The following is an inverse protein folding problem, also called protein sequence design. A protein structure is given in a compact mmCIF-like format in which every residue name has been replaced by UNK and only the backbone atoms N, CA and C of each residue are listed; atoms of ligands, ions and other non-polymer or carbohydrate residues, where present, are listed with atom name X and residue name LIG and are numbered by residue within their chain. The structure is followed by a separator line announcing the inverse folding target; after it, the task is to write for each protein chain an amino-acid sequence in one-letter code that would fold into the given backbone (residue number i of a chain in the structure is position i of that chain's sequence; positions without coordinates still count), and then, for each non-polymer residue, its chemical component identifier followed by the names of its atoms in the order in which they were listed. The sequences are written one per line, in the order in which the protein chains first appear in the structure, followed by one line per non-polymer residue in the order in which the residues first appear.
data_IF_726426528214
#
_entry.id   IF_726426528214
#
_cell.length_a   1.000
_cell.length_b   1.000
_cell.length_c   1.000
_cell.angle_alpha   90.00
_cell.angle_beta   90.00
_cell.angle_gamma   90.00
#
_symmetry.space_group_name_H-M   'P 1'
#
loop_
_entity.id
_entity.type
_entity.pdbx_description
1 polymer ?
#
# COMPACT_ATOMS: atom_id res chain seq x y z
N UNK A 1 -3.02 26.71 9.60
CA UNK A 1 -1.68 27.35 8.71
C UNK A 1 -0.98 25.95 8.19
N UNK A 2 -0.35 25.04 9.58
CA UNK A 2 0.17 23.63 8.70
C UNK A 2 -1.17 22.92 8.38
N UNK A 3 -1.81 22.63 9.38
CA UNK A 3 -3.41 21.52 9.19
C UNK A 3 -3.90 22.29 7.44
N UNK A 4 -3.72 23.05 7.04
CA UNK A 4 -4.49 24.19 6.11
C UNK A 4 -3.41 23.31 4.81
N UNK A 5 -2.53 23.23 4.55
CA UNK A 5 -1.43 22.30 3.89
C UNK A 5 -2.22 20.78 4.40
N UNK A 6 -2.58 20.18 4.99
CA UNK A 6 -2.55 18.73 4.67
C UNK A 6 -3.97 18.25 4.52
N UNK A 7 -4.71 19.60 4.56
CA UNK A 7 -6.50 19.09 4.19
C UNK A 7 -6.46 19.48 2.41
N UNK A 8 -5.21 20.38 2.15
CA UNK A 8 -5.05 20.38 0.99
C UNK A 8 -4.40 19.47 0.09
N UNK A 9 -3.76 18.52 0.59
CA UNK A 9 -3.11 17.49 -0.23
C UNK A 9 -3.81 16.31 -0.58
N UNK A 10 -5.07 15.85 0.08
CA UNK A 10 -5.58 14.73 0.13
C UNK A 10 -6.25 15.38 -1.27
N UNK A 11 -7.49 16.62 -1.45
CA UNK A 11 -7.73 16.79 -2.92
C UNK A 11 -6.84 17.08 -4.25
N UNK A 12 -5.42 17.75 -3.54
CA UNK A 12 -4.80 17.97 -4.85
C UNK A 12 -3.96 16.61 -5.62
N UNK A 13 -3.62 15.66 -4.45
CA UNK A 13 -2.89 14.09 -4.46
C UNK A 13 -4.29 13.56 -5.53
N UNK A 14 -5.76 13.60 -5.27
CA UNK A 14 -6.93 13.01 -5.68
C UNK A 14 -6.55 13.72 -7.29
N UNK A 15 -6.67 15.11 -7.72
CA UNK A 15 -6.41 15.77 -8.91
C UNK A 15 -5.42 15.35 -9.43
N UNK A 16 -3.85 14.88 -9.16
CA UNK A 16 -2.80 14.54 -9.82
C UNK A 16 -3.34 13.36 -10.15
N UNK A 17 -3.67 12.15 -9.57
CA UNK A 17 -3.56 11.10 -9.61
C UNK A 17 -4.86 11.02 -11.00
N UNK A 18 -5.94 11.59 -11.27
CA UNK A 18 -6.71 11.32 -12.04
C UNK A 18 -6.45 11.99 -13.44
N UNK A 19 -5.63 12.81 -13.12
CA UNK A 19 -4.94 13.72 -14.51
C UNK A 19 -3.70 12.52 -15.22
N UNK A 20 -2.62 11.74 -14.37
CA UNK A 20 -2.03 11.22 -14.43
C UNK A 20 -3.05 9.95 -15.15
N UNK A 21 -3.70 9.14 -14.61
CA UNK A 21 -5.21 8.37 -15.37
C UNK A 21 -6.06 8.38 -16.66
N UNK A 22 -6.00 10.51 -16.62
CA UNK A 22 -6.08 10.03 -18.12
C UNK A 22 -4.91 10.15 -19.16
N UNK A 23 -4.10 10.61 -18.97
CA UNK A 23 -3.05 10.24 -20.23
C UNK A 23 -2.26 9.37 -20.22
N UNK A 24 -2.42 8.21 -18.91
CA UNK A 24 -2.50 6.63 -19.01
C UNK A 24 -3.94 5.94 -19.95
N UNK A 25 -4.21 6.19 -20.58
CA UNK A 25 -5.89 5.73 -20.66
C UNK A 25 -5.17 4.91 -21.68
N UNK A 26 -4.61 5.14 -22.77
CA UNK A 26 -4.30 3.97 -23.89
C UNK A 26 -3.13 3.46 -23.49
N UNK A 27 -2.83 3.39 -22.31
CA UNK A 27 -1.34 3.00 -22.17
C UNK A 27 -1.43 1.30 -21.41
N UNK A 28 -2.47 1.15 -21.00
CA UNK A 28 -2.87 -0.02 -20.61
C UNK A 28 -2.12 0.25 -18.92
N UNK A 29 -1.73 1.00 -18.80
CA UNK A 29 -1.47 1.14 -16.93
C UNK A 29 -2.01 2.34 -16.17
N UNK A 30 -1.62 1.64 -14.89
CA UNK A 30 -2.23 2.40 -13.68
C UNK A 30 -1.57 3.37 -13.71
N UNK A 31 -2.03 4.42 -12.58
CA UNK A 31 -1.04 5.55 -11.68
C UNK A 31 0.02 4.97 -10.95
N UNK A 32 -0.47 3.71 -10.15
CA UNK A 32 0.32 3.51 -9.45
C UNK A 32 1.33 2.54 -10.05
N UNK A 33 1.55 2.02 -11.00
CA UNK A 33 2.57 1.70 -12.44
C UNK A 33 3.40 2.83 -12.93
N UNK A 34 2.73 3.54 -13.07
CA UNK A 34 3.26 4.87 -13.53
C UNK A 34 4.23 5.35 -12.21
N UNK A 35 3.86 5.60 -11.05
CA UNK A 35 4.82 5.88 -10.22
C UNK A 35 6.07 4.91 -9.51
N UNK A 36 5.68 3.52 -9.97
CA UNK A 36 6.50 2.19 -9.61
C UNK A 36 7.66 2.49 -11.03
N UNK A 37 6.95 2.75 -12.07
CA UNK A 37 8.31 2.92 -12.99
C UNK A 37 9.17 4.25 -13.03
N UNK A 38 8.72 5.45 -12.68
CA UNK A 38 9.26 6.55 -11.97
C UNK A 38 10.24 6.71 -11.10
N UNK A 39 9.74 5.94 -10.17
CA UNK A 39 10.50 4.91 -9.02
C UNK A 39 12.11 4.77 -9.47
N UNK A 40 11.59 3.62 -10.16
CA UNK A 40 12.34 2.63 -10.96
C UNK A 40 13.60 3.69 -11.91
N UNK A 41 13.14 4.83 -12.63
CA UNK A 41 13.67 5.67 -13.08
C UNK A 41 14.65 6.74 -12.58
N UNK A 42 14.22 7.00 -11.37
CA UNK A 42 15.06 7.81 -10.51
C UNK A 42 16.24 6.97 -10.04
N UNK A 43 15.55 5.94 -8.90
CA UNK A 43 16.63 5.23 -8.19
C UNK A 43 17.40 4.81 -8.72
N UNK A 44 17.09 3.75 -10.09
CA UNK A 44 17.75 2.55 -10.80
C UNK A 44 16.88 1.50 -10.44
N UNK A 45 17.43 0.20 -10.43
CA UNK A 45 17.01 -1.66 -9.55
C UNK A 45 16.67 -1.23 -7.98
N UNK A 46 15.59 -1.64 -7.95
CA UNK A 46 14.97 -1.80 -6.46
C UNK A 46 14.27 -3.26 -6.06
N UNK A 47 14.44 -3.68 -5.48
CA UNK A 47 13.63 -4.50 -4.77
C UNK A 47 12.01 -3.99 -4.26
N UNK A 48 11.31 -5.19 -4.72
CA UNK A 48 10.17 -5.15 -3.65
C UNK A 48 9.70 -4.29 -2.65
N UNK A 49 10.09 -4.66 -1.41
CA UNK A 49 10.24 -4.10 0.15
C UNK A 49 10.72 -2.83 -0.27
N UNK A 50 12.08 -2.46 -1.21
CA UNK A 50 12.20 -0.84 -1.85
C UNK A 50 11.00 -0.02 -2.05
N UNK A 51 10.68 -0.31 -3.20
CA UNK A 51 9.84 0.01 -3.31
C UNK A 51 8.45 0.17 -2.84
N UNK A 52 7.86 -0.48 -2.32
CA UNK A 52 7.03 -0.35 -1.43
C UNK A 52 7.22 0.93 0.05
N UNK A 53 8.42 0.58 0.21
CA UNK A 53 8.98 2.07 1.15
C UNK A 53 9.28 3.55 0.53
N UNK A 54 9.60 3.54 -0.66
CA UNK A 54 9.46 4.48 -1.51
C UNK A 54 8.25 5.15 -1.77
N UNK A 55 7.29 4.63 -2.01
CA UNK A 55 6.30 4.93 -2.26
C UNK A 55 4.93 5.10 -1.09
N UNK A 56 5.77 4.74 -0.03
CA UNK A 56 4.40 4.60 0.94
C UNK A 56 3.71 3.79 0.95
N UNK A 57 3.98 2.36 0.82
CA UNK A 57 2.66 1.44 0.12
C UNK A 57 3.01 0.07 1.20
N UNK A 58 1.98 -0.49 1.30
CA UNK A 58 2.57 -2.04 1.66
C UNK A 58 3.23 -3.09 0.07
N UNK A 59 3.35 -3.89 0.87
CA UNK A 59 4.04 -5.23 0.11
C UNK A 59 2.96 -5.32 -1.71
N UNK A 60 1.84 -5.76 -0.79
CA UNK A 60 1.09 -6.44 -1.79
C UNK A 60 0.55 -5.96 -3.17
N UNK A 61 0.21 -4.33 -2.81
CA UNK A 61 0.29 -3.46 -3.84
C UNK A 61 1.04 -3.24 -5.37
N UNK A 62 2.14 -3.51 -4.07
CA UNK A 62 3.42 -2.85 -5.43
C UNK A 62 3.89 -4.28 -5.67
N UNK A 63 3.64 -5.06 -5.22
CA UNK A 63 3.50 -6.62 -5.88
C UNK A 63 3.13 -6.88 -7.40
N UNK A 64 1.63 -6.41 -7.20
CA UNK A 64 0.82 -6.60 -7.95
C UNK A 64 1.31 -5.54 -9.21
N UNK A 65 1.64 -4.33 -9.10
CA UNK A 65 1.97 -3.35 -9.97
C UNK A 65 3.03 -3.95 -10.52
N UNK A 66 4.48 -4.65 -10.01
CA UNK A 66 5.55 -5.12 -10.46
C UNK A 66 4.83 -6.27 -11.17
N UNK A 67 4.16 -7.06 -10.73
CA UNK A 67 3.88 -8.42 -11.92
C UNK A 67 3.02 -7.73 -13.47
N UNK A 68 2.15 -6.86 -13.09
CA UNK A 68 1.18 -6.57 -14.08
C UNK A 68 2.31 -5.49 -15.18
N UNK A 69 3.34 -4.50 -14.43
CA UNK A 69 4.35 -4.31 -15.03
C UNK A 69 5.33 -5.16 -15.85
N UNK A 70 5.55 -5.90 -15.82
CA UNK A 70 6.21 -7.21 -16.00
C UNK A 70 5.57 -7.83 -17.08
N UNK A 71 3.95 -8.02 -17.47
CA UNK A 71 3.07 -8.18 -18.40
C UNK A 71 3.28 -7.60 -19.60
N UNK A 72 3.61 -6.50 -19.22
CA UNK A 72 3.11 -5.59 -20.13
C UNK A 72 4.44 -5.21 -20.95
N UNK A 73 5.64 -5.83 -20.29
CA UNK A 73 6.80 -5.87 -20.70
C UNK A 73 7.83 -4.46 -20.44
N UNK A 74 7.25 -3.94 -19.23
CA UNK A 74 8.12 -2.24 -18.77
C UNK A 74 9.27 -2.61 -18.01
N UNK A 75 9.32 -3.62 -16.69
CA UNK A 75 9.81 -4.03 -16.07
C UNK A 75 10.58 -5.25 -16.45
N UNK A 76 11.07 -6.30 -15.90
CA UNK A 76 11.86 -7.29 -15.31
C UNK A 76 12.69 -7.55 -14.10
N UNK A 77 12.60 -8.92 -13.86
CA UNK A 77 12.69 -9.55 -12.44
C UNK A 77 15.05 -9.43 -12.89
N UNK A 78 15.57 -9.37 -11.94
CA UNK A 78 16.77 -9.60 -11.83
C UNK A 78 17.71 -9.96 -10.90
N UNK A 79 18.46 -11.08 -10.92
CA UNK A 79 19.12 -11.46 -9.75
C UNK A 79 19.71 -10.07 -8.57
N UNK A 80 19.34 -10.37 -7.38
CA UNK A 80 20.08 -9.92 -6.57
C UNK A 80 21.54 -10.11 -6.03
N UNK A 81 22.34 -9.63 -5.76
CA UNK A 81 23.65 -10.03 -6.03
C UNK A 81 23.90 -10.18 -4.10
N UNK A 82 23.88 -9.00 -3.71
CA UNK A 82 23.22 -9.06 -2.01
C UNK A 82 22.38 -10.22 -1.67
N UNK A 83 21.58 -10.54 -1.68
CA UNK A 83 20.20 -11.44 -1.44
C UNK A 83 19.56 -12.45 -2.47
N UNK A 84 20.21 -13.43 -2.50
CA UNK A 84 19.66 -14.26 -3.50
C UNK A 84 18.05 -14.82 -3.45
N UNK A 85 17.14 -14.11 -2.45
CA UNK A 85 15.62 -14.16 -2.27
C UNK A 85 14.96 -12.96 -2.28
N UNK A 86 15.69 -11.67 -2.65
CA UNK A 86 15.10 -10.65 -2.43
C UNK A 86 15.56 -10.26 -4.10
N UNK A 87 14.91 -10.31 -5.09
CA UNK A 87 15.41 -9.68 -6.85
C UNK A 87 14.95 -8.42 -6.84
N UNK A 88 15.90 -7.85 -7.55
CA UNK A 88 15.88 -6.56 -7.97
C UNK A 88 14.86 -6.68 -9.40
N UNK A 89 13.89 -5.40 -9.29
CA UNK A 89 12.95 -5.07 -10.43
C UNK A 89 13.66 -4.08 -10.97
N UNK A 90 13.92 -4.05 -12.40
CA UNK A 90 14.83 -2.88 -13.27
C UNK A 90 13.80 -2.45 -14.47
N UNK A 91 13.83 -1.78 -14.74
CA UNK A 91 13.52 -0.91 -16.10
C UNK A 91 13.56 -1.87 -17.74
N UNK A 92 12.54 -2.25 -18.10
CA UNK A 92 13.11 -2.41 -19.57
C UNK A 92 13.73 -1.19 -20.31
N UNK A 93 13.58 -1.32 -21.56
CA UNK A 93 13.89 -0.61 -22.78
C UNK A 93 13.02 0.31 -22.93
N UNK A 94 11.92 -0.60 -22.86
CA UNK A 94 10.10 -0.24 -23.33
C UNK A 94 9.94 0.52 -22.21
N UNK A 95 10.16 -0.19 -21.06
CA UNK A 95 9.32 0.65 -19.38
C UNK A 95 10.28 2.16 -19.61
N UNK A 96 11.68 1.92 -19.92
CA UNK A 96 12.37 3.60 -19.78
C UNK A 96 12.16 4.24 -21.21
N UNK A 97 11.78 3.87 -22.11
CA UNK A 97 10.85 5.00 -23.07
C UNK A 97 9.35 5.37 -22.49
N UNK A 98 8.54 4.47 -22.04
CA UNK A 98 7.28 5.09 -21.86
C UNK A 98 7.35 5.73 -20.62
N UNK A 99 8.07 5.51 -19.84
CA UNK A 99 7.81 6.73 -18.72
C UNK A 99 8.77 7.96 -18.68
N UNK A 100 9.81 8.27 -20.02
CA UNK A 100 10.15 9.30 -20.77
C UNK A 100 9.26 9.72 -21.46
N UNK A 101 9.34 9.41 -21.84
CA UNK A 101 7.46 9.83 -22.74
C UNK A 101 6.53 10.64 -21.77
N UNK A 102 6.24 10.33 -21.12
CA UNK A 102 4.98 10.73 -19.56
C UNK A 102 5.74 11.55 -18.86
N UNK A 103 7.09 11.33 -18.23
CA UNK A 103 7.37 12.69 -18.30
C UNK A 103 7.91 13.64 -19.02
N UNK A 104 8.17 13.40 -20.26
CA UNK A 104 8.26 14.74 -21.16
C UNK A 104 6.99 15.53 -21.85
N UNK A 105 5.82 14.90 -21.60
CA UNK A 105 4.79 15.33 -21.99
C UNK A 105 4.36 15.89 -20.56
N UNK A 106 4.26 15.05 -19.50
CA UNK A 106 3.75 15.90 -17.87
C UNK A 106 4.77 17.18 -18.00
N UNK A 107 5.59 17.19 -18.20
CA UNK A 107 6.74 18.52 -18.14
C UNK A 107 6.46 19.82 -18.95
N UNK A 108 6.06 19.08 -20.38
CA UNK A 108 5.59 20.19 -21.27
C UNK A 108 3.97 20.78 -20.95
N UNK A 109 3.03 20.28 -20.27
CA UNK A 109 2.03 20.91 -20.62
C UNK A 109 2.00 21.61 -18.90
N UNK A 110 2.73 21.06 -17.86
CA UNK A 110 3.16 21.66 -16.54
C UNK A 110 3.00 22.94 -16.47
N UNK A 111 4.58 22.86 -17.22
CA UNK A 111 5.25 24.23 -17.46
C UNK A 111 4.48 25.29 -17.97
N UNK A 112 3.73 24.98 -19.31
CA UNK A 112 3.47 25.70 -19.88
C UNK A 112 2.19 26.80 -18.92
N UNK A 113 1.58 25.71 -18.44
CA UNK A 113 0.42 25.90 -17.21
C UNK A 113 0.68 26.70 -15.87
N UNK A 114 2.15 26.25 -15.81
CA UNK A 114 2.41 26.92 -14.61
C UNK A 114 4.09 28.01 -14.53
N UNK A 115 3.91 28.46 -15.72
CA UNK A 115 4.80 29.16 -16.53
C UNK A 115 5.35 30.46 -15.54
N UNK A 116 3.92 31.65 -14.95
CA UNK A 116 3.91 32.41 -13.78
C UNK A 116 4.58 31.90 -12.29
N UNK A 117 4.81 30.56 -12.27
CA UNK A 117 5.13 30.08 -10.91
C UNK A 117 6.60 30.90 -10.45
N UNK A 118 6.79 31.17 -9.31
CA UNK A 118 8.34 31.33 -9.28
C UNK A 118 9.12 29.98 -8.63
N UNK A 119 10.14 30.09 -8.80
CA UNK A 119 11.44 29.17 -8.55
C UNK A 119 11.18 28.88 -7.44
N UNK A 120 11.34 29.75 -6.79
CA UNK A 120 11.67 30.10 -4.85
C UNK A 120 10.51 29.26 -4.13
N UNK A 121 9.30 29.74 -5.19
CA UNK A 121 7.80 28.75 -4.57
C UNK A 121 8.12 27.29 -4.71
N UNK A 122 8.54 26.94 -5.73
CA UNK A 122 8.76 25.89 -6.14
C UNK A 122 9.51 25.09 -5.04
N UNK A 123 10.53 25.50 -4.65
CA UNK A 123 11.80 24.50 -3.52
C UNK A 123 11.61 25.00 -2.40
N UNK A 124 10.25 26.09 -2.31
CA UNK A 124 9.90 26.13 -0.39
C UNK A 124 8.77 24.82 -0.56
N UNK A 125 7.95 24.85 -1.42
CA UNK A 125 7.19 23.60 -1.19
C UNK A 125 7.68 22.20 -1.36
N UNK A 126 8.59 21.88 -2.13
CA UNK A 126 9.50 20.76 -1.90
C UNK A 126 10.07 20.78 -0.52
N UNK A 127 10.75 21.86 0.27
CA UNK A 127 11.19 22.02 1.27
C UNK A 127 10.25 21.33 2.37
N UNK A 128 9.10 22.21 2.32
CA UNK A 128 7.46 21.67 3.29
C UNK A 128 7.14 20.27 3.18
N UNK A 129 6.99 19.80 1.84
CA UNK A 129 6.32 18.85 1.15
C UNK A 129 7.20 17.10 1.99
N UNK A 130 8.73 17.35 1.88
CA UNK A 130 9.77 16.70 2.37
C UNK A 130 9.83 16.76 3.58
N UNK A 131 9.97 17.62 4.81
CA UNK A 131 9.63 17.70 6.17
C UNK A 131 8.40 17.27 6.76
N UNK A 132 7.42 17.48 5.94
CA UNK A 132 6.19 17.04 6.48
C UNK A 132 5.71 15.39 6.47
N UNK A 133 6.66 15.15 4.82
CA UNK A 133 6.46 13.57 4.29
C UNK A 133 7.90 12.84 5.70
N UNK A 134 8.72 13.10 6.20
CA UNK A 134 9.56 12.73 6.89
C UNK A 134 8.64 12.53 8.34
N UNK A 135 8.45 13.50 9.24
CA UNK A 135 7.46 13.14 10.39
C UNK A 135 6.26 12.78 10.18
N UNK A 136 5.91 12.50 9.04
CA UNK A 136 4.68 11.42 9.24
C UNK A 136 5.04 10.38 8.70
N UNK A 137 6.32 10.10 8.29
CA UNK A 137 7.13 8.81 8.52
C UNK A 137 7.11 8.41 9.87
N UNK A 138 8.19 8.86 10.50
CA UNK A 138 8.18 9.28 11.96
C UNK A 138 7.31 8.45 13.25
N UNK A 139 5.97 9.18 12.85
CA UNK A 139 4.65 9.09 13.35
C UNK A 139 4.05 7.44 13.04
N UNK A 140 4.26 7.10 11.72
CA UNK A 140 3.21 5.86 11.27
C UNK A 140 4.18 4.80 11.99
N UNK A 141 5.67 5.03 11.90
CA UNK A 141 6.60 3.91 12.44
C UNK A 141 6.86 3.90 13.66
N UNK A 142 6.41 5.31 14.78
CA UNK A 142 7.11 5.49 16.14
C UNK A 142 5.92 5.09 17.18
N UNK A 143 4.44 5.03 16.45
CA UNK A 143 3.44 3.90 17.85
C UNK A 143 2.83 3.11 17.34
N UNK A 144 3.02 1.80 17.92
CA UNK A 144 2.19 0.89 18.67
C UNK A 144 2.61 0.60 19.79
N UNK A 145 2.85 1.77 20.59
CA UNK A 145 3.05 1.49 22.30
C UNK A 145 1.31 0.90 22.63
N UNK A 146 1.31 -0.19 22.90
CA UNK A 146 -0.28 -1.09 23.59
C UNK A 146 -0.42 -0.61 24.60
N UNK A 147 -1.02 0.21 25.51
CA UNK A 147 -1.52 0.16 26.82
C UNK A 147 -0.94 -1.12 27.12
N UNK A 148 0.25 -2.00 28.01
CA UNK A 148 0.06 -2.80 28.81
C UNK A 148 -0.87 -2.99 29.64
N UNK A 149 -1.86 -3.91 29.28
CA UNK A 149 -3.20 -4.53 30.42
C UNK A 149 -2.01 -5.02 31.67
N UNK A 150 -2.00 -4.35 32.40
CA UNK A 150 -1.70 -4.02 33.39
C UNK A 150 -2.23 -5.60 34.49
N UNK A 151 -2.08 -6.82 34.13
CA UNK A 151 -2.29 -8.28 34.93
C UNK A 151 -1.84 -7.94 36.28
N UNK A 152 -2.48 -7.28 37.04
CA UNK A 152 -1.81 -7.43 38.70
C UNK A 152 -3.54 -8.32 39.12
N UNK A 153 -3.86 -9.76 38.64
CA UNK A 153 -4.29 -10.23 39.49
C UNK A 153 -3.19 -11.13 40.22
N UNK A 154 -2.72 -10.98 41.41
CA UNK A 154 -1.52 -10.95 42.46
C UNK A 154 -1.60 -11.02 43.64
N UNK A 155 -2.70 -10.55 44.42
CA UNK A 155 -3.12 -10.95 46.22
C UNK A 155 -4.27 -11.23 46.49
N UNK A 156 -3.93 -13.13 46.49
CA UNK A 156 -4.52 -13.64 47.82
C UNK A 156 -3.89 -13.56 49.16
N UNK A 157 -4.47 -12.85 50.09
CA UNK A 157 -4.55 -14.18 51.32
C UNK A 157 -6.06 -13.46 52.56
N UNK A 158 -6.52 -14.72 52.63
CA UNK A 158 -6.90 -14.74 53.66
C UNK A 158 -8.56 -14.19 54.55
N UNK A 159 -9.89 -14.38 54.42
CA UNK A 159 -10.37 -15.29 56.13
C UNK A 159 -11.66 -15.10 55.42
N UNK A 160 -12.21 -16.36 55.98
CA UNK A 160 -13.21 -16.97 56.59
C UNK A 160 -14.36 -17.59 55.44
N UNK A 161 -15.04 -18.74 55.94
CA UNK A 161 -16.32 -19.21 56.26
C UNK A 161 -17.49 -18.98 55.49
N UNK A 162 -18.43 -20.13 54.95
CA UNK A 162 -19.16 -21.04 55.61
C UNK A 162 -19.81 -21.49 54.61
N UNK A 163 -20.16 -22.76 54.90
CA UNK A 163 -21.45 -23.18 54.19
C UNK A 163 -22.12 -24.16 53.04
N UNK A 164 -21.40 -25.59 53.04
CA UNK A 164 -22.18 -26.31 52.65
C UNK A 164 -23.30 -26.20 51.54
N UNK A 165 -23.13 -26.62 49.78
CA UNK A 165 -24.33 -28.23 49.73
C UNK A 165 -24.23 -28.78 48.68
N UNK A 166 -23.83 -29.68 49.04
CA UNK A 166 -24.51 -31.00 48.29
C UNK A 166 -24.30 -31.00 46.67
N UNK A 167 -23.97 -32.28 45.75
CA UNK A 167 -24.32 -33.53 45.03
C UNK A 167 -25.05 -32.96 43.71
N UNK A 168 -24.86 -33.17 42.21
CA UNK A 168 -24.76 -34.47 41.78
C UNK A 168 -24.48 -33.99 40.52
N UNK A 169 -24.69 -35.80 39.81
CA UNK A 169 -24.79 -35.52 38.08
C UNK A 169 -23.81 -35.35 37.00
N UNK A 170 -22.43 -36.00 36.87
CA UNK A 170 -22.24 -36.68 35.54
C UNK A 170 -23.44 -38.30 34.87
N UNK A 171 -23.34 -38.30 33.32
CA UNK A 171 -22.95 -37.77 32.51
C UNK A 171 -23.63 -38.20 31.30
N UNK A 172 -23.25 -38.41 30.02
CA UNK A 172 -23.93 -38.86 28.52
C UNK A 172 -24.49 -38.49 28.08
N UNK A 173 -24.05 -38.86 26.04
CA UNK A 173 -24.84 -38.11 24.95
C UNK A 173 -24.50 -38.39 24.18
N UNK A 174 -23.87 -39.32 23.28
CA UNK A 174 -23.09 -39.66 21.88
C UNK A 174 -24.89 -39.24 20.70
N UNK A 175 -24.23 -38.46 19.71
CA UNK A 175 -24.53 -39.31 18.66
C UNK A 175 -23.79 -38.43 17.28
N UNK A 176 -24.05 -39.39 16.45
CA UNK A 176 -23.25 -38.97 15.32
C UNK A 176 -23.54 -38.61 14.12
N UNK A 177 -22.72 -37.42 13.19
CA UNK A 177 -22.23 -37.40 11.56
C UNK A 177 -24.11 -38.53 10.76
N UNK A 178 -23.53 -38.27 9.57
CA UNK A 178 -22.88 -37.09 8.57
C UNK A 178 -23.61 -36.69 7.10
N UNK A 179 -23.39 -35.30 6.10
CA UNK A 179 -23.14 -35.38 5.03
C UNK A 179 -24.67 -35.96 4.29
N UNK A 180 -24.74 -34.85 3.16
CA UNK A 180 -24.62 -34.84 1.95
C UNK A 180 -24.36 -33.83 0.68
N UNK A 181 -24.19 -33.61 -0.17
CA UNK A 181 -23.70 -32.74 -1.48
C UNK A 181 -24.57 -32.69 -2.64
N UNK A 182 -24.56 -32.12 -3.56
CA UNK A 182 -25.20 -31.12 -4.83
C UNK A 182 -26.26 -31.65 -5.13
N UNK A 183 -27.14 -30.49 -5.98
CA UNK A 183 -27.52 -30.99 -7.28
C UNK A 183 -27.50 -29.54 -8.27
N UNK A 184 -27.84 -29.31 -9.41
CA UNK A 184 -27.42 -28.97 -10.70
C UNK A 184 -28.22 -28.08 -11.44
N UNK A 185 -28.31 -27.17 -11.96
CA UNK A 185 -28.34 -25.79 -13.34
C UNK A 185 -29.81 -26.56 -13.84
N UNK A 186 -30.80 -25.78 -13.75
CA UNK A 186 -31.67 -25.34 -15.21
C UNK A 186 -32.33 -24.54 -15.47
N UNK A 187 -32.07 -22.71 -15.95
CA UNK A 187 -31.98 -22.73 -17.56
C UNK A 187 -33.55 -22.63 -17.66
N UNK A 188 -33.93 -21.08 -18.33
CA UNK A 188 -34.65 -20.10 -18.87
C UNK A 188 -34.50 -18.89 -19.15
N UNK A 189 -34.08 -18.41 -20.28
CA UNK A 189 -34.96 -18.11 -21.59
C UNK A 189 -36.36 -17.08 -21.24
N UNK A 190 -36.01 -15.49 -21.66
CA UNK A 190 -37.46 -15.19 -22.16
C UNK A 190 -37.31 -13.51 -21.68
N UNK A 191 -37.67 -13.23 -22.56
CA UNK A 191 -37.98 -11.78 -23.04
C UNK A 191 -37.63 -10.38 -22.80
#
# INVERSE_FOLDING_TARGET
MLYDVIRRLWPLHRTVVRAVERELADTGMTAGEHALLDALHTEGPRTVPQLARTLGLDRQPVQRWVNHAAELGLVVTAPNPAHRRSSLIRLTAEGTAAIRGIQQFEATELRQRLADLPAEDVRTALHVLDRLGEEFRHLANGSRVQPEETDSRGSRDSRGSEGSNGSNGKPEGHDSRPATTPLMHKGRSGA
#
